data_IF_606752115759
#
_entry.id   IF_606752115759
#
_cell.length_a   1.000
_cell.length_b   1.000
_cell.length_c   1.000
_cell.angle_alpha   90.00
_cell.angle_beta   90.00
_cell.angle_gamma   90.00
#
_symmetry.space_group_name_H-M   'P 1'
#
loop_
_entity.id
_entity.type
_entity.pdbx_description
1 polymer ?
#
# COMPACT_ATOMS: atom_id res chain seq x y z
N UNK A 1 13.71 0.36 -22.14
CA UNK A 1 12.80 0.28 -21.66
C UNK A 1 12.24 1.49 -21.96
N UNK A 2 10.43 1.41 -22.19
CA UNK A 2 9.69 2.75 -22.92
C UNK A 2 8.92 2.91 -21.36
N UNK A 3 7.96 4.00 -21.27
CA UNK A 3 6.83 3.86 -20.45
C UNK A 3 6.18 2.54 -20.58
N UNK A 4 5.40 2.48 -21.01
CA UNK A 4 4.66 1.44 -21.54
C UNK A 4 5.48 -0.02 -20.78
N UNK A 5 6.35 -0.16 -21.08
CA UNK A 5 7.39 -1.68 -20.61
C UNK A 5 7.26 -1.63 -19.01
N UNK A 6 7.92 -0.77 -18.65
CA UNK A 6 7.91 0.19 -17.24
C UNK A 6 6.55 -0.44 -16.57
N UNK A 7 5.16 0.43 -16.92
CA UNK A 7 4.22 0.14 -16.80
C UNK A 7 3.70 -1.53 -16.32
N UNK A 8 3.73 -2.00 -17.57
CA UNK A 8 3.42 -3.39 -17.46
C UNK A 8 4.55 -4.25 -16.57
N UNK A 9 5.61 -3.77 -16.70
CA UNK A 9 6.42 -4.34 -15.71
C UNK A 9 6.41 -4.49 -14.09
N UNK A 10 5.68 -3.27 -13.95
CA UNK A 10 5.22 -2.93 -12.63
C UNK A 10 3.92 -3.70 -12.11
N UNK A 11 3.16 -3.71 -13.33
CA UNK A 11 1.91 -4.08 -12.83
C UNK A 11 1.57 -5.91 -13.05
N UNK A 12 2.83 -6.53 -13.89
CA UNK A 12 3.30 -8.05 -13.77
C UNK A 12 3.68 -8.11 -12.07
N UNK A 13 4.94 -7.50 -11.81
CA UNK A 13 5.54 -7.77 -10.61
C UNK A 13 3.97 -7.46 -9.15
N UNK A 14 3.29 -6.58 -9.30
CA UNK A 14 2.12 -6.40 -8.38
C UNK A 14 1.26 -7.35 -8.58
N UNK A 15 0.91 -7.66 -9.74
CA UNK A 15 0.22 -9.29 -9.58
C UNK A 15 0.17 -10.09 -8.80
N UNK A 16 1.84 -10.59 -9.44
CA UNK A 16 2.75 -11.73 -8.29
C UNK A 16 2.90 -10.99 -6.94
N UNK A 17 2.43 -9.98 -6.65
CA UNK A 17 2.67 -9.99 -5.20
C UNK A 17 1.44 -9.58 -4.24
N UNK A 18 0.34 -9.41 -5.02
CA UNK A 18 -1.05 -8.82 -4.64
C UNK A 18 -1.57 -10.05 -3.88
N UNK A 19 -2.50 -10.00 -3.34
CA UNK A 19 -3.16 -10.53 -2.35
C UNK A 19 -4.85 -10.47 -2.45
N UNK A 20 -5.64 -11.57 -2.52
CA UNK A 20 -7.26 -11.10 -2.57
C UNK A 20 -7.43 -9.82 -1.06
N UNK A 21 -7.89 -9.00 -1.29
CA UNK A 21 -8.42 -8.63 -0.05
C UNK A 21 -10.16 -8.45 -0.19
N UNK A 22 -10.65 -8.52 1.43
CA UNK A 22 -11.76 -8.47 1.42
C UNK A 22 -12.84 -7.26 0.71
N UNK A 23 -12.55 -6.43 0.45
CA UNK A 23 -13.05 -5.31 -0.44
C UNK A 23 -13.34 -5.56 -1.50
N UNK A 24 -13.17 -6.53 -2.21
CA UNK A 24 -12.66 -7.03 -3.48
C UNK A 24 -11.85 -6.68 -4.76
N UNK A 25 -10.87 -5.64 -4.03
CA UNK A 25 -9.74 -5.82 -4.34
C UNK A 25 -8.62 -6.52 -3.72
N UNK A 26 -7.51 -5.93 -4.52
CA UNK A 26 -6.20 -6.33 -4.11
C UNK A 26 -4.68 -6.05 -3.35
N UNK A 27 -4.41 -6.06 -1.75
CA UNK A 27 -3.71 -5.53 -1.17
C UNK A 27 -2.30 -6.03 -1.43
N UNK A 28 -1.19 -5.23 -1.49
CA UNK A 28 0.12 -5.44 -1.61
C UNK A 28 0.75 -4.58 -0.17
N UNK A 29 1.90 -5.95 0.33
CA UNK A 29 2.44 -4.73 1.87
C UNK A 29 3.82 -3.75 1.04
N UNK A 30 4.19 -3.07 1.88
CA UNK A 30 5.05 -2.12 1.59
C UNK A 30 6.08 -3.00 1.72
N UNK A 31 6.37 -3.31 2.72
CA UNK A 31 7.85 -4.36 2.92
C UNK A 31 8.22 -5.69 1.84
N UNK A 32 7.61 -6.22 1.41
CA UNK A 32 7.27 -6.92 0.32
C UNK A 32 7.71 -6.31 -1.23
N UNK A 33 7.64 -4.84 -1.41
CA UNK A 33 8.07 -3.78 -2.39
C UNK A 33 9.22 -3.32 -1.77
N UNK A 34 9.62 -3.47 -0.51
CA UNK A 34 10.92 -2.82 -0.80
C UNK A 34 12.14 -3.98 -0.82
N UNK A 35 11.19 -5.54 -0.41
CA UNK A 35 12.00 -6.83 -0.36
C UNK A 35 12.67 -6.81 -1.92
N UNK A 36 11.86 -6.84 -2.74
CA UNK A 36 11.92 -7.25 -4.35
C UNK A 36 12.86 -5.73 -4.91
N UNK A 37 13.47 -5.68 -4.46
CA UNK A 37 14.48 -4.30 -4.96
C UNK A 37 13.73 -3.66 -5.73
N UNK A 38 12.71 -3.74 -6.23
CA UNK A 38 12.18 -2.58 -7.79
C UNK A 38 12.26 -1.17 -6.83
N UNK A 39 12.01 -0.22 -7.89
CA UNK A 39 11.99 1.03 -8.13
C UNK A 39 10.85 1.52 -7.29
N UNK A 40 11.06 1.73 -5.74
CA UNK A 40 9.86 1.95 -5.05
C UNK A 40 9.43 2.91 -5.17
N UNK A 41 9.72 4.03 -5.54
CA UNK A 41 9.46 5.88 -5.80
C UNK A 41 8.04 4.88 -7.29
N UNK A 42 9.12 4.54 -8.15
CA UNK A 42 8.08 4.02 -9.56
C UNK A 42 6.55 3.73 -9.18
N UNK A 43 6.76 2.16 -8.73
CA UNK A 43 5.94 1.25 -7.93
C UNK A 43 4.68 2.13 -7.36
N UNK A 44 5.20 3.30 -6.35
CA UNK A 44 4.37 4.15 -5.90
C UNK A 44 3.60 5.01 -6.74
N UNK A 45 4.17 5.66 -6.97
CA UNK A 45 3.44 6.51 -8.55
C UNK A 45 2.72 5.31 -9.20
N UNK A 46 2.92 4.67 -9.92
CA UNK A 46 1.82 3.85 -10.61
C UNK A 46 1.21 3.37 -9.28
N UNK A 47 1.06 2.86 -8.13
CA UNK A 47 -0.03 2.42 -7.41
C UNK A 47 -0.79 3.46 -7.46
N UNK A 48 -0.56 4.91 -6.96
CA UNK A 48 -1.45 6.25 -6.94
C UNK A 48 -2.14 6.49 -8.27
N UNK A 49 -1.15 6.07 -9.63
CA UNK A 49 -2.27 6.83 -10.62
C UNK A 49 -3.62 5.53 -11.27
N UNK A 50 -3.43 4.31 -10.19
CA UNK A 50 -4.43 3.22 -10.51
C UNK A 50 -5.28 3.09 -9.25
N UNK A 51 -5.57 4.59 -8.80
CA UNK A 51 -6.70 4.54 -7.57
C UNK A 51 -6.14 3.52 -6.37
N UNK A 52 -4.66 3.27 -6.43
CA UNK A 52 -4.59 2.64 -5.30
C UNK A 52 -4.54 3.49 -4.07
N UNK A 53 -5.45 2.59 -2.55
CA UNK A 53 -5.46 3.41 -1.64
C UNK A 53 -4.20 3.15 -0.90
N UNK A 54 -4.04 3.70 -0.08
CA UNK A 54 -3.25 3.10 1.24
C UNK A 54 -4.56 2.05 2.21
N UNK A 55 -4.39 0.71 2.06
CA UNK A 55 -4.50 0.35 3.49
C UNK A 55 -4.58 1.36 4.95
N UNK A 56 -5.71 2.10 5.65
CA UNK A 56 -5.89 3.01 6.68
C UNK A 56 -4.86 2.17 7.84
N UNK A 57 -4.15 2.56 8.06
CA UNK A 57 -3.16 1.76 8.99
C UNK A 57 -4.14 1.39 10.49
N UNK A 58 -4.23 -0.04 10.47
CA UNK A 58 -5.47 -0.74 11.14
C UNK A 58 -5.44 0.16 12.44
N UNK A 59 -6.15 0.91 12.87
CA UNK A 59 -6.16 2.11 13.72
C UNK A 59 -5.50 1.53 14.74
N UNK A 60 -4.21 1.72 14.91
CA UNK A 60 -3.46 0.99 16.25
C UNK A 60 -4.46 0.67 17.22
N UNK A 61 -4.46 -0.28 17.72
CA UNK A 61 -6.22 -0.79 18.50
C UNK A 61 -5.59 0.23 19.76
N UNK A 62 -6.89 1.03 20.12
CA UNK A 62 -6.61 2.12 21.20
C UNK A 62 -6.03 1.18 22.24
N UNK A 63 -4.49 0.87 22.78
CA UNK A 63 -5.06 0.31 24.52
C UNK A 63 -4.54 1.92 24.89
N UNK A 64 -5.41 2.54 25.04
CA UNK A 64 -6.09 3.63 26.17
C UNK A 64 -7.32 2.82 26.61
N UNK A 65 -6.10 1.92 27.89
CA UNK A 65 -6.70 1.38 28.70
C UNK A 65 -7.31 3.26 29.68
N UNK A 66 -7.94 2.43 30.13
CA UNK A 66 -8.79 3.82 31.29
C UNK A 66 -8.23 4.75 31.54
N UNK A 67 -7.19 4.98 31.65
CA UNK A 67 -5.89 5.86 32.17
C UNK A 67 -4.68 6.29 30.87
N UNK A 68 -5.72 6.84 30.27
CA UNK A 68 -4.48 7.31 28.77
C UNK A 68 -4.21 8.74 28.67
N UNK A 69 -3.81 10.06 29.29
CA UNK A 69 -3.41 10.96 29.29
C UNK A 69 -2.91 10.96 28.02
N UNK A 70 -3.93 12.39 27.40
CA UNK A 70 -3.20 12.37 26.13
C UNK A 70 -2.16 12.97 25.99
N UNK A 71 -1.30 12.49 25.45
CA UNK A 71 -0.02 13.00 24.78
C UNK A 71 -0.39 13.26 23.44
N UNK A 72 -0.49 14.34 22.98
CA UNK A 72 -1.09 14.99 21.48
C UNK A 72 1.08 14.90 21.02
N UNK A 73 0.95 13.57 20.65
CA UNK A 73 2.05 13.49 19.87
C UNK A 73 1.73 13.48 17.96
N UNK A 74 2.35 15.11 17.94
CA UNK A 74 1.91 15.77 16.21
C UNK A 74 1.68 13.69 14.96
N UNK A 75 0.85 13.85 15.06
CA UNK A 75 -0.01 12.97 14.32
C UNK A 75 0.89 13.42 12.79
N UNK A 76 2.12 12.87 12.82
CA UNK A 76 2.56 12.53 11.39
C UNK A 76 1.80 11.09 11.16
N UNK A 77 1.28 11.27 10.13
CA UNK A 77 0.14 10.02 9.49
C UNK A 77 0.81 9.10 9.38
N UNK A 78 0.43 7.43 10.16
CA UNK A 78 1.52 6.64 10.32
C UNK A 78 1.88 6.83 9.00
N UNK A 79 3.09 5.60 8.26
CA UNK A 79 3.60 5.66 6.79
C UNK A 79 2.28 3.60 6.59
N UNK A 80 1.62 3.99 5.35
CA UNK A 80 0.35 3.04 5.57
C UNK A 80 1.65 1.72 5.05
N UNK A 81 1.69 0.60 5.64
CA UNK A 81 1.92 -0.70 5.60
C UNK A 81 1.46 -2.02 3.73
N UNK A 82 0.40 -1.34 4.09
CA UNK A 82 -0.60 -1.66 2.90
C UNK A 82 -1.22 -0.85 1.96
N UNK A 83 -0.98 -1.27 0.72
CA UNK A 83 -2.02 -0.33 -0.23
C UNK A 83 -3.12 -1.20 -1.05
N UNK A 84 -4.16 -1.15 -1.25
CA UNK A 84 -5.56 -2.38 -1.51
C UNK A 84 -5.53 -1.56 -3.40
N UNK A 85 -5.43 -2.07 -4.24
CA UNK A 85 -5.35 -1.92 -5.25
C UNK A 85 -6.88 -2.59 -5.85
N UNK A 86 -7.89 -1.84 -6.97
CA UNK A 86 -8.94 -1.99 -7.36
C UNK A 86 -8.84 -3.20 -8.52
N UNK A 87 -9.21 -3.98 -8.62
CA UNK A 87 -9.23 -5.28 -9.02
C UNK A 87 -9.46 -4.83 -10.68
N UNK A 88 -9.91 -4.03 -10.93
CA UNK A 88 -9.51 -3.59 -12.39
C UNK A 88 -8.33 -3.15 -12.64
N UNK A 89 -7.69 -2.29 -12.10
CA UNK A 89 -5.87 -1.91 -12.55
C UNK A 89 -5.14 -3.28 -12.31
N UNK A 90 -5.55 -4.68 -12.06
CA UNK A 90 -4.37 -5.78 -12.21
C UNK A 90 -5.04 -6.67 -13.09
N UNK A 91 -6.32 -6.56 -13.45
CA UNK A 91 -7.24 -7.07 -14.55
C UNK A 91 -7.47 -7.21 -15.95
#
# INVERSE_FOLDING_TARGET
MSAADRDESIRVLLTRLARPHRSGGRVVERATLLAEGADFAAVMTWIEAHGGEPEAPAAARSHLGLHGERLDAAATEPTPLRFILPAAALG
#
